data_IF_528389621200
#
_entry.id   IF_528389621200
#
_cell.length_a   1.000
_cell.length_b   1.000
_cell.length_c   1.000
_cell.angle_alpha   90.00
_cell.angle_beta   90.00
_cell.angle_gamma   90.00
#
_symmetry.space_group_name_H-M   'P 1'
#
loop_
_entity.id
_entity.type
_entity.pdbx_description
1 polymer ?
#
# COMPACT_ATOMS: atom_id res chain seq x y z
N UNK A 1 -60.95 2.09 4.04
CA UNK A 1 -60.15 1.12 3.01
C UNK A 1 -59.36 1.89 2.65
N UNK A 2 -58.07 1.32 2.75
CA UNK A 2 -56.84 1.49 2.23
C UNK A 2 -55.81 2.50 2.46
N UNK A 3 -55.06 2.78 3.87
CA UNK A 3 -54.15 3.49 3.55
C UNK A 3 -52.76 2.74 2.81
N UNK A 4 -52.17 3.57 1.69
CA UNK A 4 -51.31 3.20 1.01
C UNK A 4 -49.63 3.21 1.70
N UNK A 5 -49.18 1.77 1.68
CA UNK A 5 -47.78 1.77 2.52
C UNK A 5 -46.91 2.95 1.98
N UNK A 6 -46.49 3.78 2.16
CA UNK A 6 -45.28 4.24 1.94
C UNK A 6 -44.11 4.20 1.94
N UNK A 7 -43.67 3.21 0.67
CA UNK A 7 -42.30 3.02 0.93
C UNK A 7 -41.24 4.00 1.57
N UNK A 8 -40.99 2.93 2.88
CA UNK A 8 -39.69 3.55 3.69
C UNK A 8 -38.64 3.68 2.84
N UNK A 9 -37.83 5.00 2.43
CA UNK A 9 -36.88 5.02 1.67
C UNK A 9 -35.78 4.39 2.61
N UNK A 10 -34.65 3.36 1.79
CA UNK A 10 -33.70 2.46 2.21
C UNK A 10 -32.94 3.64 2.38
N UNK A 11 -32.56 3.61 4.07
CA UNK A 11 -31.82 4.54 5.01
C UNK A 11 -30.06 4.11 3.83
N UNK A 12 -29.85 5.74 3.97
CA UNK A 12 -28.21 5.51 3.35
C UNK A 12 -27.34 4.42 3.92
N UNK A 13 -27.63 3.63 2.98
CA UNK A 13 -26.48 2.77 2.98
C UNK A 13 -24.71 2.88 3.82
N UNK A 14 -24.24 2.33 4.78
CA UNK A 14 -23.29 2.77 5.37
C UNK A 14 -22.26 2.41 4.15
N UNK A 15 -21.39 3.66 3.75
CA UNK A 15 -20.68 3.11 2.63
C UNK A 15 -19.35 2.56 3.18
N UNK A 16 -18.88 1.60 3.20
CA UNK A 16 -17.65 1.14 3.46
C UNK A 16 -16.81 1.88 3.08
N UNK A 17 -15.93 2.55 3.23
CA UNK A 17 -14.94 3.20 3.08
C UNK A 17 -13.79 2.83 1.87
N UNK A 18 -12.99 2.98 1.34
CA UNK A 18 -12.67 2.39 0.44
C UNK A 18 -11.72 1.36 0.99
N UNK A 19 -11.23 -0.01 0.12
CA UNK A 19 -10.36 -1.10 1.19
C UNK A 19 -9.09 -0.99 0.83
N UNK A 20 -8.08 -1.80 1.61
CA UNK A 20 -6.77 -1.44 1.60
C UNK A 20 -5.89 -1.43 0.14
N UNK A 21 -6.52 -2.48 -0.73
CA UNK A 21 -5.98 -2.38 -1.99
C UNK A 21 -6.11 -1.01 -2.85
N UNK A 22 -7.79 -0.27 -2.69
CA UNK A 22 -7.72 0.43 -3.20
C UNK A 22 -7.17 1.96 -3.06
N UNK A 23 -7.26 2.18 -1.59
CA UNK A 23 -6.22 3.49 -1.17
C UNK A 23 -4.78 3.18 -1.30
N UNK A 24 -3.97 1.64 -1.23
CA UNK A 24 -2.62 1.88 -1.48
C UNK A 24 -3.05 1.67 -2.89
N UNK A 25 -3.08 1.22 -3.68
CA UNK A 25 -3.09 1.26 -5.18
C UNK A 25 -3.23 2.87 -5.86
N UNK A 26 -4.37 3.73 -5.09
CA UNK A 26 -4.62 5.29 -5.23
C UNK A 26 -3.01 6.27 -4.69
N UNK A 27 -2.56 5.90 -3.53
CA UNK A 27 -1.34 6.38 -3.32
C UNK A 27 -0.28 7.01 -4.76
N UNK A 28 -0.13 8.22 -4.83
CA UNK A 28 0.71 8.90 -5.59
C UNK A 28 2.15 9.08 -5.02
N UNK A 29 2.53 7.89 -3.81
CA UNK A 29 3.90 7.73 -3.68
C UNK A 29 4.90 6.41 -3.52
N UNK A 30 5.44 6.10 -4.17
CA UNK A 30 5.88 4.69 -4.12
C UNK A 30 6.12 4.02 -2.79
N UNK A 31 5.07 3.19 -2.36
CA UNK A 31 5.48 1.85 -1.52
C UNK A 31 5.70 0.61 -1.74
N UNK A 32 6.67 0.19 -0.51
CA UNK A 32 6.96 -1.09 -0.49
C UNK A 32 6.56 -1.48 1.30
N UNK A 33 5.71 -2.41 1.17
CA UNK A 33 5.79 -3.14 2.43
C UNK A 33 6.21 -4.66 2.42
N UNK A 34 7.36 -4.43 3.38
CA UNK A 34 8.36 -5.26 3.92
C UNK A 34 7.39 -6.38 4.80
N UNK A 35 7.49 -7.87 5.07
CA UNK A 35 7.14 -8.99 5.88
C UNK A 35 8.53 -8.94 7.29
N UNK A 36 8.27 -9.71 8.31
CA UNK A 36 9.21 -9.76 8.97
C UNK A 36 10.51 -10.71 9.02
N UNK A 37 10.13 -11.40 7.34
CA UNK A 37 11.56 -11.58 7.12
C UNK A 37 12.50 -10.97 6.13
N UNK A 38 11.94 -9.90 5.58
CA UNK A 38 12.56 -8.86 5.06
C UNK A 38 12.38 -8.96 3.91
N UNK A 39 11.17 -9.42 3.33
CA UNK A 39 10.93 -9.71 1.78
C UNK A 39 9.31 -9.32 1.63
N UNK A 40 9.54 -8.75 0.44
CA UNK A 40 8.53 -7.76 -0.20
C UNK A 40 7.38 -8.39 -0.20
N UNK A 41 6.45 -8.14 0.47
CA UNK A 41 4.73 -8.67 0.66
C UNK A 41 3.78 -8.00 -0.38
N UNK A 42 4.07 -6.56 -0.50
CA UNK A 42 3.24 -5.41 -1.43
C UNK A 42 4.34 -4.65 -1.99
N UNK A 43 3.97 -4.18 -3.16
CA UNK A 43 4.31 -3.00 -3.93
C UNK A 43 3.07 -2.03 -5.15
N UNK A 44 2.70 -0.82 -4.37
CA UNK A 44 1.92 -0.30 -5.19
C UNK A 44 2.38 0.11 -6.88
N UNK A 45 0.94 0.47 -7.57
CA UNK A 45 1.80 0.34 -9.03
C UNK A 45 2.75 1.70 -9.31
N UNK A 46 2.59 3.20 -7.88
CA UNK A 46 3.72 3.87 -8.03
C UNK A 46 5.17 2.96 -8.08
N UNK A 47 4.92 2.34 -6.94
CA UNK A 47 6.79 1.65 -7.16
C UNK A 47 6.60 0.40 -8.20
N UNK A 48 5.70 0.21 -9.08
CA UNK A 48 6.22 -0.65 -9.90
C UNK A 48 6.78 0.51 -11.47
N UNK A 49 6.10 1.70 -11.26
CA UNK A 49 6.23 2.90 -12.11
C UNK A 49 7.62 3.21 -11.86
N UNK A 50 8.04 3.26 -11.15
CA UNK A 50 8.98 4.05 -10.00
C UNK A 50 10.72 3.28 -10.36
N UNK A 51 10.11 1.71 -10.05
CA UNK A 51 11.34 0.94 -10.29
C UNK A 51 11.60 0.09 -11.69
N UNK A 52 10.26 0.60 -12.57
CA UNK A 52 10.27 -0.66 -13.97
C UNK A 52 10.44 -1.91 -13.47
N UNK A 53 9.58 -2.13 -11.92
CA UNK A 53 9.77 -3.96 -11.95
C UNK A 53 8.21 -4.14 -11.90
N UNK A 54 7.06 -5.05 -12.24
CA UNK A 54 5.96 -5.59 -11.76
C UNK A 54 5.86 -5.83 -10.20
N UNK A 55 5.04 -5.71 -10.08
CA UNK A 55 4.28 -5.84 -8.02
C UNK A 55 5.24 -7.81 -8.10
N UNK A 56 4.56 -8.11 -9.14
CA UNK A 56 4.72 -10.11 -9.19
C UNK A 56 6.28 -10.44 -9.67
N UNK A 57 6.80 -9.49 -9.51
CA UNK A 57 8.55 -9.65 -9.70
C UNK A 57 9.06 -9.35 -8.34
N UNK A 58 8.83 -8.12 -7.66
CA UNK A 58 9.11 -8.33 -6.66
C UNK A 58 8.89 -9.01 -5.10
N UNK A 59 7.34 -9.34 -5.13
CA UNK A 59 7.06 -10.37 -4.66
C UNK A 59 7.63 -11.54 -3.99
N UNK A 60 8.13 -11.38 -2.70
CA UNK A 60 8.93 -12.57 -2.31
C UNK A 60 10.10 -12.37 -2.01
N UNK A 61 10.80 -11.41 -2.87
CA UNK A 61 12.11 -11.07 -3.32
C UNK A 61 12.49 -10.33 -2.09
N UNK A 62 13.99 -10.13 -1.35
CA UNK A 62 14.33 -9.54 -0.14
C UNK A 62 14.89 -8.03 -0.41
N UNK A 63 13.88 -7.33 -0.05
CA UNK A 63 14.23 -5.74 -0.33
C UNK A 63 15.10 -5.15 -0.62
N UNK A 64 16.54 -5.81 -0.05
CA UNK A 64 17.80 -4.73 -0.40
C UNK A 64 18.35 -5.64 -2.21
N UNK A 65 17.92 -6.28 -2.61
CA UNK A 65 17.63 -6.93 -4.29
C UNK A 65 16.87 -5.89 -5.16
N UNK A 66 16.53 -5.02 -4.64
CA UNK A 66 15.28 -4.19 -5.49
C UNK A 66 15.65 -2.62 -4.95
N UNK A 67 15.88 -2.86 -3.54
CA UNK A 67 16.22 -1.47 -3.24
C UNK A 67 17.64 -1.26 -2.46
N UNK A 68 18.63 -0.85 -3.16
CA UNK A 68 19.87 -0.81 -2.66
C UNK A 68 19.88 0.29 -0.76
N UNK A 69 19.64 -0.12 0.75
CA UNK A 69 19.82 0.63 1.24
C UNK A 69 20.66 1.47 1.97
N UNK A 70 20.65 2.73 2.49
CA UNK A 70 21.92 3.72 2.73
C UNK A 70 22.45 2.45 3.72
N UNK A 71 24.22 2.60 3.92
CA UNK A 71 24.92 2.08 4.94
C UNK A 71 23.97 1.98 6.35
N UNK A 72 23.56 2.97 6.88
CA UNK A 72 23.60 2.62 8.42
C UNK A 72 22.05 2.14 8.39
N UNK A 73 21.51 1.64 7.13
CA UNK A 73 20.15 0.79 7.53
C UNK A 73 19.86 -0.38 8.24
N UNK A 74 21.15 -1.22 8.04
CA UNK A 74 21.21 -2.44 8.92
C UNK A 74 20.94 -2.27 10.78
N UNK A 75 21.38 -1.02 11.01
CA UNK A 75 21.28 -0.79 12.20
C UNK A 75 19.49 -0.34 12.62
N UNK A 76 18.42 -0.53 11.86
CA UNK A 76 17.42 -0.56 11.91
C UNK A 76 17.16 -1.30 12.73
N UNK A 77 16.22 -0.83 13.78
CA UNK A 77 15.22 -1.16 14.82
C UNK A 77 14.24 -2.59 14.51
N UNK A 78 13.79 -3.46 14.78
CA UNK A 78 13.04 -4.69 14.26
C UNK A 78 11.84 -3.81 15.28
N UNK A 79 10.77 -4.03 13.88
CA UNK A 79 9.57 -3.35 14.07
C UNK A 79 9.45 -2.18 13.51
N UNK A 80 10.39 -1.04 13.34
CA UNK A 80 9.89 0.24 13.07
C UNK A 80 10.10 0.84 11.40
N UNK A 81 9.77 0.48 11.01
CA UNK A 81 9.30 1.66 9.33
C UNK A 81 10.51 3.03 9.13
N UNK A 82 11.30 2.81 7.76
CA UNK A 82 11.79 3.97 7.77
C UNK A 82 11.08 4.39 6.54
N UNK A 83 11.49 5.38 6.06
CA UNK A 83 11.28 6.45 5.30
C UNK A 83 12.30 7.19 4.57
N UNK A 84 12.27 6.63 3.39
CA UNK A 84 14.04 7.31 2.39
C UNK A 84 13.07 8.20 2.02
N UNK A 85 13.62 9.86 1.92
CA UNK A 85 13.26 10.43 0.52
C UNK A 85 14.31 11.51 0.41
N UNK A 86 14.50 10.72 -1.05
CA UNK A 86 15.26 11.23 -2.51
C UNK A 86 15.22 12.52 -2.26
N UNK A 87 15.81 13.40 -2.08
CA UNK A 87 15.73 15.17 -2.22
C UNK A 87 16.82 15.75 -3.19
N UNK A 88 16.73 15.37 -4.45
CA UNK A 88 17.54 16.24 -5.60
C UNK A 88 16.32 17.14 -6.12
N UNK A 89 16.66 18.38 -5.60
CA UNK A 89 15.81 19.52 -6.68
C UNK A 89 16.23 19.90 -7.80
#
# INVERSE_FOLDING_TARGET
MALTRSGLRAGPQAQEGPGFAELFGALPIAVLVIDPDGRIAHANPACESMLNHSESAMIGQPYDAVLLPPEDYADRRDGHGFAAFDIEI
#
